data_IF_575266493763
#
_entry.id   IF_575266493763
#
_cell.length_a   1.000
_cell.length_b   1.000
_cell.length_c   1.000
_cell.angle_alpha   90.00
_cell.angle_beta   90.00
_cell.angle_gamma   90.00
#
_symmetry.space_group_name_H-M   'P 1'
#
loop_
_entity.id
_entity.type
_entity.pdbx_description
1 polymer ?
#
# COMPACT_ATOMS: atom_id res chain seq x y z
N UNK A 1 -38.58 -74.86 -60.94
CA UNK A 1 -37.84 -73.53 -61.78
C UNK A 1 -37.72 -72.36 -60.83
N UNK A 2 -37.38 -72.03 -59.82
CA UNK A 2 -37.43 -71.30 -58.83
C UNK A 2 -36.28 -71.34 -58.12
N UNK A 3 -34.73 -71.19 -58.86
CA UNK A 3 -33.45 -71.56 -57.71
C UNK A 3 -32.48 -71.32 -58.54
N UNK A 4 -32.69 -71.08 -60.39
CA UNK A 4 -31.77 -70.25 -60.98
C UNK A 4 -32.08 -68.52 -61.11
N UNK A 5 -32.45 -68.09 -60.60
CA UNK A 5 -32.79 -66.87 -60.32
C UNK A 5 -32.23 -65.71 -59.22
N UNK A 6 -31.63 -66.30 -58.24
CA UNK A 6 -31.05 -66.21 -56.69
C UNK A 6 -29.26 -66.44 -56.77
N UNK A 7 -28.87 -66.60 -58.03
CA UNK A 7 -27.31 -66.72 -58.13
C UNK A 7 -26.48 -65.95 -59.11
N UNK A 8 -27.83 -64.69 -59.76
CA UNK A 8 -26.82 -63.93 -60.82
C UNK A 8 -27.43 -62.57 -60.10
N UNK A 9 -28.13 -62.61 -58.79
CA UNK A 9 -28.19 -60.96 -58.42
C UNK A 9 -26.99 -60.85 -57.72
N UNK A 10 -26.10 -62.11 -57.35
CA UNK A 10 -24.86 -62.09 -56.22
C UNK A 10 -23.78 -61.99 -57.07
N UNK A 11 -23.74 -62.16 -58.04
CA UNK A 11 -21.73 -61.78 -59.09
C UNK A 11 -22.08 -60.20 -59.49
N UNK A 12 -23.36 -59.06 -59.36
CA UNK A 12 -23.41 -57.99 -60.28
C UNK A 12 -22.76 -56.82 -59.01
N UNK A 13 -22.55 -57.23 -57.93
CA UNK A 13 -22.14 -56.31 -56.43
C UNK A 13 -20.74 -56.60 -56.07
N UNK A 14 -19.69 -57.27 -56.69
CA UNK A 14 -18.57 -57.26 -56.62
C UNK A 14 -17.45 -57.36 -57.72
N UNK A 15 -18.05 -55.90 -58.83
CA UNK A 15 -17.51 -55.72 -59.83
C UNK A 15 -17.58 -54.07 -60.18
N UNK A 16 -18.43 -53.18 -59.08
CA UNK A 16 -18.44 -51.97 -59.10
C UNK A 16 -17.62 -51.12 -58.23
N UNK A 17 -16.27 -51.84 -57.67
CA UNK A 17 -15.29 -51.05 -56.68
C UNK A 17 -13.80 -51.22 -57.38
N UNK A 18 -13.92 -50.68 -58.24
CA UNK A 18 -12.50 -50.15 -59.14
C UNK A 18 -12.48 -49.22 -59.98
N UNK A 19 -13.48 -48.54 -59.97
CA UNK A 19 -13.18 -47.12 -60.72
C UNK A 19 -12.86 -45.97 -59.08
N UNK A 20 -11.52 -46.68 -59.18
CA UNK A 20 -10.18 -45.69 -58.70
C UNK A 20 -10.47 -44.56 -60.08
N UNK A 21 -11.19 -43.65 -59.73
CA UNK A 21 -10.39 -42.32 -60.82
C UNK A 21 -9.33 -41.66 -60.07
N UNK A 22 -8.19 -42.38 -60.49
CA UNK A 22 -7.73 -41.89 -60.53
C UNK A 22 -7.37 -39.80 -60.43
N UNK A 23 -7.15 -39.66 -58.84
CA UNK A 23 -6.94 -37.98 -59.00
C UNK A 23 -5.76 -38.04 -59.79
N UNK A 24 -6.46 -37.08 -60.58
CA UNK A 24 -5.12 -36.12 -61.27
C UNK A 24 -4.93 -35.35 -60.48
N UNK A 25 -3.91 -35.52 -59.92
CA UNK A 25 -3.11 -34.51 -59.10
C UNK A 25 -2.48 -33.51 -60.22
N UNK A 26 -3.23 -32.75 -61.19
CA UNK A 26 -2.76 -32.04 -61.90
C UNK A 26 -1.94 -30.83 -61.05
N UNK A 27 -0.85 -31.07 -61.50
CA UNK A 27 0.13 -30.43 -60.62
C UNK A 27 0.38 -29.08 -60.75
N UNK A 28 -1.08 -28.18 -60.90
CA UNK A 28 -1.26 -26.94 -60.83
C UNK A 28 -0.26 -26.10 -59.79
N UNK A 29 0.49 -25.64 -60.56
CA UNK A 29 1.34 -24.23 -59.13
C UNK A 29 0.19 -23.64 -58.65
N UNK A 30 0.04 -24.22 -57.45
CA UNK A 30 -1.04 -23.03 -56.52
C UNK A 30 -0.76 -21.98 -56.24
N UNK A 31 -0.95 -21.22 -57.38
CA UNK A 31 -1.05 -19.59 -57.60
C UNK A 31 -1.56 -19.35 -55.95
N UNK A 32 -0.76 -18.20 -55.60
CA UNK A 32 -1.10 -17.68 -54.34
C UNK A 32 -2.59 -17.23 -54.81
N UNK A 33 -3.19 -17.05 -53.50
CA UNK A 33 -4.88 -16.77 -52.82
C UNK A 33 -4.64 -15.29 -53.70
N UNK A 34 -5.57 -14.43 -53.88
CA UNK A 34 -5.89 -13.17 -54.04
C UNK A 34 -5.18 -12.18 -52.47
N UNK A 35 -5.61 -12.84 -51.34
CA UNK A 35 -5.30 -12.76 -50.23
C UNK A 35 -3.94 -12.13 -49.60
N UNK A 36 -3.35 -13.08 -50.97
CA UNK A 36 -1.76 -13.15 -50.51
C UNK A 36 -1.24 -11.88 -51.40
N UNK A 37 -1.73 -11.72 -52.46
CA UNK A 37 -1.24 -10.43 -53.11
C UNK A 37 -1.64 -9.30 -52.66
N UNK A 38 -2.56 -8.92 -52.03
CA UNK A 38 -3.10 -7.98 -51.95
C UNK A 38 -4.11 -8.00 -50.96
N UNK A 39 -4.02 -7.18 -49.89
CA UNK A 39 -5.42 -6.93 -48.76
C UNK A 39 -6.63 -6.49 -48.76
N UNK A 40 -7.43 -7.77 -48.48
CA UNK A 40 -8.46 -7.18 -48.85
C UNK A 40 -9.45 -6.04 -48.06
N UNK A 41 -10.03 -5.23 -48.67
CA UNK A 41 -10.91 -4.12 -48.40
C UNK A 41 -12.29 -4.60 -48.10
N UNK A 42 -12.98 -4.94 -46.80
CA UNK A 42 -14.14 -5.05 -46.46
C UNK A 42 -15.18 -4.39 -45.28
N UNK A 43 -15.86 -3.55 -46.04
CA UNK A 43 -16.19 -2.51 -45.06
C UNK A 43 -16.84 -3.28 -43.91
N UNK A 44 -17.91 -5.11 -43.73
CA UNK A 44 -18.28 -5.08 -42.81
C UNK A 44 -17.48 -6.05 -41.97
N UNK A 45 -15.95 -6.20 -42.13
CA UNK A 45 -15.37 -7.08 -41.44
C UNK A 45 -14.11 -6.25 -41.18
N UNK A 46 -13.08 -6.69 -40.10
CA UNK A 46 -12.26 -6.65 -39.65
C UNK A 46 -11.24 -7.85 -40.49
N UNK A 47 -9.80 -6.88 -40.56
CA UNK A 47 -9.38 -8.07 -41.52
C UNK A 47 -7.80 -8.39 -40.39
N UNK A 48 -7.20 -9.39 -40.63
CA UNK A 48 -5.91 -9.87 -40.02
C UNK A 48 -5.10 -10.87 -40.60
N UNK A 49 -3.74 -10.52 -41.45
CA UNK A 49 -3.43 -10.96 -42.40
C UNK A 49 -1.66 -10.93 -41.87
N UNK A 50 -1.04 -12.03 -41.33
CA UNK A 50 0.35 -11.98 -40.85
C UNK A 50 0.99 -13.20 -42.16
N UNK A 51 2.59 -13.20 -42.05
CA UNK A 51 3.21 -13.80 -42.81
C UNK A 51 4.62 -14.11 -42.01
N UNK A 52 5.03 -15.70 -41.83
CA UNK A 52 5.98 -16.21 -40.83
C UNK A 52 6.86 -16.84 -42.17
N UNK A 53 8.27 -16.79 -41.97
CA UNK A 53 9.44 -17.79 -42.38
C UNK A 53 9.44 -18.90 -41.47
N UNK A 54 9.21 -20.19 -42.23
CA UNK A 54 9.26 -21.40 -41.96
C UNK A 54 10.95 -21.89 -41.63
N UNK A 55 11.22 -20.99 -40.46
CA UNK A 55 12.78 -21.67 -40.11
C UNK A 55 12.62 -23.25 -39.51
N UNK A 56 13.40 -23.88 -39.63
CA UNK A 56 13.96 -25.48 -39.89
C UNK A 56 13.94 -25.81 -37.86
N UNK A 57 14.11 -24.43 -37.50
CA UNK A 57 14.46 -24.79 -35.97
C UNK A 57 12.80 -24.85 -34.95
N UNK A 58 11.94 -24.16 -35.82
CA UNK A 58 10.86 -23.77 -34.86
C UNK A 58 9.73 -24.70 -35.22
N UNK A 59 9.12 -26.00 -34.66
CA UNK A 59 8.18 -26.31 -34.83
C UNK A 59 6.84 -26.25 -34.86
N UNK A 60 6.66 -24.89 -34.71
CA UNK A 60 5.43 -23.87 -33.88
C UNK A 60 5.37 -22.70 -34.94
N UNK A 61 6.02 -22.70 -36.64
CA UNK A 61 5.38 -21.68 -37.09
C UNK A 61 4.17 -21.36 -37.35
N UNK A 62 3.35 -22.41 -37.49
CA UNK A 62 1.90 -22.34 -37.74
C UNK A 62 1.61 -21.15 -36.51
N UNK A 63 1.51 -21.82 -35.18
CA UNK A 63 0.67 -21.18 -34.64
C UNK A 63 1.77 -19.42 -34.08
N UNK A 64 2.97 -19.28 -34.39
CA UNK A 64 3.33 -17.98 -34.58
C UNK A 64 2.37 -17.25 -35.53
N UNK A 65 2.20 -17.99 -36.63
CA UNK A 65 1.60 -17.34 -37.51
C UNK A 65 0.40 -16.82 -37.69
N UNK A 66 -0.48 -17.42 -36.74
CA UNK A 66 -2.12 -17.41 -36.26
C UNK A 66 -1.76 -16.24 -35.21
N UNK A 67 -0.82 -16.45 -34.14
CA UNK A 67 -0.40 -15.25 -32.94
C UNK A 67 -0.28 -14.40 -33.93
N UNK A 68 0.61 -13.92 -34.82
CA UNK A 68 0.80 -12.67 -35.50
C UNK A 68 -0.60 -12.00 -36.59
N UNK A 69 -0.80 -12.79 -36.74
CA UNK A 69 -2.52 -12.65 -37.94
C UNK A 69 -3.49 -11.82 -36.69
N UNK A 70 -3.59 -12.82 -35.64
CA UNK A 70 -4.50 -12.46 -34.53
C UNK A 70 -3.87 -10.77 -33.58
N UNK A 71 -2.93 -10.61 -34.04
CA UNK A 71 -2.13 -9.02 -33.53
C UNK A 71 -2.50 -7.96 -34.88
N UNK A 72 -2.28 -8.49 -35.94
CA UNK A 72 -2.76 -7.85 -36.94
C UNK A 72 -4.02 -7.23 -37.16
N UNK A 73 -4.76 -8.59 -36.81
CA UNK A 73 -6.87 -8.23 -36.78
C UNK A 73 -7.02 -6.99 -35.63
N UNK A 74 -6.71 -7.20 -34.38
CA UNK A 74 -6.69 -6.61 -33.42
C UNK A 74 -6.13 -5.14 -33.60
N UNK A 75 -4.94 -5.02 -34.17
CA UNK A 75 -4.56 -3.37 -34.82
C UNK A 75 -5.86 -2.66 -35.31
N UNK A 76 -6.15 -3.80 -36.07
CA UNK A 76 -7.50 -2.99 -37.10
C UNK A 76 -8.05 -2.19 -36.42
N UNK A 77 -8.85 -2.89 -35.49
CA UNK A 77 -9.96 -2.18 -34.46
C UNK A 77 -9.06 -1.01 -33.89
N UNK A 78 -9.48 -0.06 -33.81
CA UNK A 78 -9.22 1.48 -33.60
C UNK A 78 -10.16 1.71 -32.17
N UNK A 79 -9.54 1.71 -31.29
CA UNK A 79 -10.04 2.50 -29.58
C UNK A 79 -10.18 4.05 -29.64
N UNK A 80 -11.46 4.51 -29.69
CA UNK A 80 -11.61 6.12 -29.49
C UNK A 80 -11.82 6.18 -28.42
N UNK A 81 -11.44 7.32 -27.37
CA UNK A 81 -12.40 7.93 -26.35
C UNK A 81 -13.51 8.72 -26.39
N UNK A 82 -14.64 7.96 -25.54
CA UNK A 82 -15.47 9.30 -26.04
C UNK A 82 -15.70 10.39 -25.32
N UNK A 83 -16.19 11.56 -26.04
CA UNK A 83 -16.32 12.58 -25.22
C UNK A 83 -16.97 12.89 -24.06
N UNK A 84 -17.52 12.03 -23.65
CA UNK A 84 -18.31 12.05 -22.60
C UNK A 84 -17.81 10.55 -21.60
N UNK A 85 -16.46 10.20 -22.03
CA UNK A 85 -15.55 9.41 -21.38
C UNK A 85 -15.10 10.02 -19.68
N UNK A 86 -15.15 9.01 -18.41
CA UNK A 86 -14.95 9.92 -17.29
C UNK A 86 -12.98 10.20 -17.17
N UNK A 87 -12.33 9.59 -18.09
CA UNK A 87 -11.03 10.19 -18.34
C UNK A 87 -11.19 11.33 -18.76
N UNK A 88 -11.90 12.05 -19.63
CA UNK A 88 -11.88 13.57 -19.41
C UNK A 88 -11.78 14.39 -18.00
N UNK A 89 -11.90 13.65 -16.84
CA UNK A 89 -11.77 14.51 -15.68
C UNK A 89 -10.51 14.24 -15.32
N UNK A 90 -10.04 13.20 -15.37
CA UNK A 90 -8.53 13.39 -15.02
C UNK A 90 -7.39 13.85 -16.15
N UNK A 91 -8.08 15.46 -16.81
CA UNK A 91 -6.78 16.04 -17.88
C UNK A 91 -5.29 16.00 -17.22
N UNK A 92 -5.17 16.15 -16.30
CA UNK A 92 -3.68 16.33 -15.97
C UNK A 92 -2.72 14.61 -15.64
N UNK A 93 -3.73 13.50 -16.12
CA UNK A 93 -3.33 12.76 -15.33
C UNK A 93 -2.73 11.41 -16.50
N UNK A 94 -2.06 12.49 -17.67
CA UNK A 94 -1.65 12.23 -19.33
C UNK A 94 -1.06 10.39 -18.77
N UNK A 95 -0.72 10.08 -17.88
CA UNK A 95 0.65 8.92 -18.09
C UNK A 95 -0.57 7.68 -17.84
N UNK A 96 -1.52 7.83 -16.61
CA UNK A 96 -2.79 7.24 -17.02
C UNK A 96 -3.65 6.57 -18.01
N UNK A 97 -3.83 7.65 -18.91
CA UNK A 97 -4.74 7.50 -19.95
C UNK A 97 -3.95 6.51 -21.20
N UNK A 98 -2.69 7.37 -20.95
CA UNK A 98 -1.71 6.26 -21.95
C UNK A 98 -1.41 4.78 -21.20
N UNK A 99 -1.60 4.85 -20.21
CA UNK A 99 -1.00 3.08 -19.70
C UNK A 99 -2.64 2.24 -20.04
N UNK A 100 -4.01 3.10 -19.50
CA UNK A 100 -5.21 2.61 -19.51
C UNK A 100 -5.25 2.47 -21.20
N UNK A 101 -5.00 3.17 -22.14
CA UNK A 101 -4.86 2.54 -23.67
C UNK A 101 -4.40 1.76 -24.09
N UNK A 102 -3.15 1.65 -23.60
CA UNK A 102 -2.10 0.25 -24.17
C UNK A 102 -2.84 -1.23 -23.29
N UNK A 103 -3.53 -0.94 -22.31
CA UNK A 103 -3.69 -1.93 -21.71
C UNK A 103 -4.81 -2.41 -22.26
N UNK A 104 -5.99 -1.80 -22.48
CA UNK A 104 -7.04 -2.07 -23.51
C UNK A 104 -6.53 -2.88 -24.78
N UNK A 105 -5.57 -2.41 -25.78
CA UNK A 105 -5.46 -2.93 -27.05
C UNK A 105 -4.56 -4.27 -26.66
N UNK A 106 -3.59 -4.39 -25.15
CA UNK A 106 -2.96 -5.32 -24.97
C UNK A 106 -4.18 -6.07 -24.54
N UNK A 107 -5.37 -6.57 -24.20
CA UNK A 107 -6.46 -7.31 -23.38
C UNK A 107 -7.17 -7.69 -24.80
N UNK A 108 -7.61 -6.52 -25.36
CA UNK A 108 -8.06 -6.65 -26.92
C UNK A 108 -7.80 -8.08 -28.03
N UNK A 109 -6.46 -8.23 -27.38
CA UNK A 109 -5.88 -9.88 -28.48
C UNK A 109 -6.31 -10.98 -27.22
N UNK A 110 -6.03 -10.52 -26.06
CA UNK A 110 -6.46 -11.80 -24.89
C UNK A 110 -7.90 -12.28 -25.22
N UNK A 111 -8.95 -10.88 -25.06
CA UNK A 111 -10.39 -11.16 -24.84
C UNK A 111 -11.38 -11.10 -26.34
N UNK A 112 -10.93 -11.20 -27.39
CA UNK A 112 -11.19 -11.17 -28.83
C UNK A 112 -12.06 -12.01 -29.20
N UNK A 113 -12.95 -12.57 -29.66
CA UNK A 113 -13.84 -13.92 -29.88
C UNK A 113 -14.45 -13.67 -31.31
N UNK A 114 -15.60 -14.85 -31.56
CA UNK A 114 -15.92 -14.59 -32.72
C UNK A 114 -15.14 -14.24 -33.71
N UNK A 115 -13.49 -14.31 -34.05
CA UNK A 115 -13.04 -14.47 -35.35
C UNK A 115 -12.58 -15.33 -35.88
N UNK A 116 -13.02 -15.68 -37.31
CA UNK A 116 -12.50 -16.50 -38.28
C UNK A 116 -11.50 -16.67 -38.98
N UNK A 117 -11.29 -17.96 -39.05
CA UNK A 117 -10.06 -18.44 -39.99
C UNK A 117 -10.36 -18.35 -41.72
N UNK A 118 -10.28 -17.38 -42.58
CA UNK A 118 -10.73 -17.31 -44.16
C UNK A 118 -9.89 -18.45 -44.19
N UNK A 119 -8.70 -18.24 -44.43
CA UNK A 119 -7.90 -19.35 -45.22
C UNK A 119 -5.91 -18.59 -44.13
N UNK A 120 -5.75 -20.19 -45.30
CA UNK A 120 -4.17 -20.06 -44.92
C UNK A 120 -3.49 -20.51 -46.25
N UNK A 121 -2.14 -20.13 -46.41
CA UNK A 121 -1.19 -19.97 -47.05
C UNK A 121 0.11 -20.25 -47.22
N UNK A 122 0.51 -21.87 -47.57
CA UNK A 122 1.37 -22.38 -47.01
C UNK A 122 2.46 -22.39 -48.38
N UNK A 123 3.46 -21.69 -48.75
CA UNK A 123 4.22 -21.03 -49.84
C UNK A 123 5.82 -22.30 -49.69
N UNK A 124 5.34 -23.27 -50.69
CA UNK A 124 6.11 -24.23 -50.19
C UNK A 124 7.90 -23.72 -51.39
N UNK A 125 7.52 -22.86 -52.03
CA UNK A 125 9.10 -22.42 -52.73
C UNK A 125 9.44 -21.42 -51.92
N UNK A 126 8.61 -20.27 -51.55
CA UNK A 126 9.58 -19.03 -50.51
C UNK A 126 9.65 -19.43 -48.97
N UNK A 127 9.91 -20.49 -49.02
CA UNK A 127 9.33 -20.51 -47.20
C UNK A 127 8.67 -20.03 -46.04
N UNK A 128 7.08 -19.69 -46.78
CA UNK A 128 6.42 -18.54 -45.67
C UNK A 128 5.02 -19.51 -45.95
N UNK A 129 4.48 -19.04 -44.71
CA UNK A 129 3.87 -19.53 -44.05
C UNK A 129 2.13 -18.31 -43.51
N UNK A 130 1.39 -18.26 -44.33
CA UNK A 130 0.66 -17.08 -44.68
C UNK A 130 -1.12 -17.28 -43.84
N UNK A 131 -1.42 -16.47 -42.97
CA UNK A 131 -2.63 -17.04 -42.38
C UNK A 131 -3.43 -15.39 -42.20
N UNK A 132 -4.72 -15.86 -42.51
CA UNK A 132 -5.78 -14.84 -42.86
C UNK A 132 -7.15 -14.97 -41.82
N UNK A 133 -7.56 -14.15 -40.26
CA UNK A 133 -8.37 -13.82 -39.91
C UNK A 133 -9.21 -12.57 -40.29
N UNK A 134 -10.74 -12.97 -40.00
CA UNK A 134 -11.79 -11.94 -40.39
C UNK A 134 -12.43 -12.08 -39.07
N UNK A 135 -12.95 -10.80 -38.82
CA UNK A 135 -14.09 -10.49 -37.82
C UNK A 135 -15.23 -9.53 -38.34
N UNK A 136 -16.52 -9.91 -37.90
CA UNK A 136 -17.54 -9.20 -38.05
C UNK A 136 -17.46 -8.10 -37.52
N UNK A 137 -17.54 -6.30 -38.04
CA UNK A 137 -17.78 -5.69 -37.46
C UNK A 137 -19.28 -5.46 -36.45
N UNK A 138 -20.43 -5.86 -37.44
CA UNK A 138 -21.62 -5.59 -36.48
C UNK A 138 -21.98 -6.68 -34.92
N UNK A 139 -20.75 -8.09 -35.19
CA UNK A 139 -21.16 -8.56 -33.68
C UNK A 139 -20.23 -8.80 -33.61
N UNK A 140 -18.72 -8.16 -33.60
CA UNK A 140 -17.95 -7.28 -32.25
C UNK A 140 -19.03 -5.87 -32.31
N UNK A 141 -18.97 -5.22 -32.08
CA UNK A 141 -20.08 -3.89 -31.78
C UNK A 141 -21.26 -4.50 -30.95
N UNK A 142 -21.72 -5.84 -31.42
CA UNK A 142 -23.14 -6.22 -30.27
C UNK A 142 -22.85 -6.68 -29.55
N UNK A 143 -21.18 -7.71 -29.34
CA UNK A 143 -21.08 -8.03 -28.29
C UNK A 143 -20.47 -6.97 -27.33
N UNK A 144 -19.34 -5.85 -28.03
CA UNK A 144 -19.10 -5.06 -26.62
C UNK A 144 -20.08 -3.97 -25.88
N UNK A 145 -21.05 -3.92 -26.94
CA UNK A 145 -22.57 -3.13 -26.63
C UNK A 145 -23.23 -3.90 -25.61
N UNK A 146 -23.47 -5.38 -25.42
CA UNK A 146 -23.60 -6.46 -24.49
C UNK A 146 -22.58 -6.22 -23.14
N UNK A 147 -21.50 -6.31 -23.14
CA UNK A 147 -20.71 -6.09 -22.60
C UNK A 147 -20.50 -4.22 -21.72
N UNK A 148 -20.79 -3.76 -22.24
CA UNK A 148 -20.70 -2.11 -21.84
C UNK A 148 -22.19 -2.42 -21.03
N UNK A 149 -23.59 -2.91 -21.57
CA UNK A 149 -24.08 -2.62 -21.02
C UNK A 149 -24.59 -3.23 -19.38
N UNK A 150 -23.97 -4.62 -19.38
CA UNK A 150 -23.91 -5.24 -18.43
C UNK A 150 -23.07 -4.72 -17.54
N UNK A 151 -22.24 -3.95 -17.05
CA UNK A 151 -21.04 -3.33 -16.70
C UNK A 151 -21.98 -1.93 -16.13
N UNK A 152 -22.59 -1.30 -17.10
CA UNK A 152 -23.47 -0.27 -16.52
C UNK A 152 -24.65 -0.92 -15.40
N UNK A 153 -25.06 -1.81 -15.93
CA UNK A 153 -26.64 -2.39 -15.21
C UNK A 153 -25.54 -2.45 -13.23
N UNK A 154 -24.68 -3.24 -13.81
CA UNK A 154 -24.28 -3.86 -12.37
C UNK A 154 -23.56 -2.43 -11.49
N UNK A 155 -22.64 -1.45 -12.33
CA UNK A 155 -22.34 -0.14 -11.75
C UNK A 155 -23.29 0.75 -11.41
N UNK A 156 -24.46 0.92 -11.95
CA UNK A 156 -25.34 1.26 -11.36
C UNK A 156 -26.08 0.96 -9.96
N UNK A 157 -26.16 -0.61 -10.19
CA UNK A 157 -26.84 -1.00 -8.89
C UNK A 157 -26.12 -0.93 -7.68
N UNK A 158 -24.32 -0.86 -7.70
CA UNK A 158 -23.84 -0.47 -6.81
C UNK A 158 -24.00 1.06 -6.29
N UNK A 159 -24.20 1.45 -7.54
CA UNK A 159 -24.19 3.36 -7.39
C UNK A 159 -25.44 3.87 -6.67
N UNK A 160 -26.63 3.43 -7.09
CA UNK A 160 -27.90 3.27 -6.26
C UNK A 160 -27.64 2.85 -4.82
N UNK A 161 -27.23 1.97 -4.24
CA UNK A 161 -26.72 1.71 -2.90
C UNK A 161 -25.85 2.44 -2.12
N UNK A 162 -24.65 2.58 -2.84
CA UNK A 162 -23.86 3.93 -2.22
C UNK A 162 -24.64 5.34 -2.09
N UNK A 163 -25.39 5.36 -2.96
CA UNK A 163 -26.70 6.88 -2.56
C UNK A 163 -27.83 6.46 -1.29
N UNK A 164 -27.70 5.22 -1.50
CA UNK A 164 -29.00 5.21 -0.11
C UNK A 164 -28.01 4.80 0.95
N UNK A 165 -26.79 4.52 1.28
CA UNK A 165 -25.81 4.36 2.13
C UNK A 165 -25.48 5.92 2.68
N UNK A 166 -25.47 6.29 1.93
CA UNK A 166 -25.24 8.08 2.20
C UNK A 166 -26.22 9.25 2.53
N UNK A 167 -27.74 8.70 2.48
CA UNK A 167 -28.66 9.05 2.84
C UNK A 167 -28.77 8.68 4.02
N UNK A 168 -28.12 7.81 4.88
CA UNK A 168 -28.41 6.89 6.29
C UNK A 168 -27.54 7.20 6.98
N UNK A 169 -26.14 8.32 6.51
CA UNK A 169 -25.07 8.52 6.88
C UNK A 169 -23.67 7.30 6.88
N UNK A 170 -24.04 6.51 6.44
CA UNK A 170 -23.27 5.11 6.67
C UNK A 170 -22.32 4.94 5.48
N UNK A 171 -21.33 6.44 5.32
CA UNK A 171 -20.05 7.09 4.35
C UNK A 171 -19.32 6.00 4.50
N UNK A 172 -19.06 4.86 4.78
CA UNK A 172 -17.49 4.29 5.12
C UNK A 172 -18.54 2.70 4.01
N UNK A 173 -19.51 2.73 4.10
CA UNK A 173 -20.40 1.51 3.34
C UNK A 173 -20.62 2.18 1.82
N UNK A 174 -20.59 3.66 1.92
CA UNK A 174 -21.13 4.20 0.63
C UNK A 174 -20.42 3.96 -0.07
N UNK A 175 -18.80 4.75 0.51
CA UNK A 175 -17.64 4.46 0.03
C UNK A 175 -16.98 2.94 -0.58
N UNK A 176 -17.32 2.35 -0.16
CA UNK A 176 -17.64 1.04 -0.40
C UNK A 176 -18.08 0.65 -1.02
N UNK A 177 -19.36 1.29 -1.71
CA UNK A 177 -20.42 0.51 -2.95
C UNK A 177 -19.56 1.21 -3.98
N UNK A 178 -19.64 2.74 -3.28
CA UNK A 178 -18.80 3.04 -4.70
C UNK A 178 -17.50 2.65 -5.50
N UNK A 179 -16.45 2.24 -4.62
CA UNK A 179 -15.26 1.24 -5.24
C UNK A 179 -16.09 -0.09 -5.90
N UNK A 180 -16.75 -0.49 -5.78
CA UNK A 180 -17.57 -2.15 -6.15
C UNK A 180 -18.30 -1.29 -7.45
N UNK A 181 -18.77 0.02 -7.26
CA UNK A 181 -19.39 0.83 -8.87
C UNK A 181 -18.55 0.90 -9.99
N UNK A 182 -16.90 1.42 -9.45
CA UNK A 182 -16.23 1.62 -10.17
C UNK A 182 -15.07 0.51 -10.62
N UNK A 183 -15.39 -0.62 -10.20
CA UNK A 183 -14.78 -1.89 -10.43
C UNK A 183 -15.34 -2.54 -11.42
N UNK A 184 -16.99 -2.17 -11.72
CA UNK A 184 -17.52 -2.66 -12.45
C UNK A 184 -17.42 -2.34 -13.81
N UNK A 185 -16.96 -0.95 -13.94
CA UNK A 185 -16.81 -0.55 -14.87
C UNK A 185 -15.55 -0.22 -15.63
N UNK A 186 -14.48 -0.21 -14.75
CA UNK A 186 -12.84 -0.46 -15.10
C UNK A 186 -12.43 -0.43 -16.76
N UNK A 187 -12.94 -1.48 -17.23
CA UNK A 187 -12.51 -1.83 -18.68
C UNK A 187 -13.24 -1.11 -19.63
N UNK A 188 -14.20 0.12 -19.12
CA UNK A 188 -14.73 0.43 -19.83
C UNK A 188 -15.23 1.98 -19.54
N UNK A 189 -13.93 2.64 -18.92
CA UNK A 189 -13.69 4.13 -18.23
C UNK A 189 -13.40 5.12 -19.80
N UNK A 190 -13.36 4.22 -21.46
CA UNK A 190 -13.25 5.04 -22.49
C UNK A 190 -14.52 5.47 -22.92
N UNK A 191 -15.44 4.69 -22.59
CA UNK A 191 -16.87 4.84 -23.27
C UNK A 191 -17.99 5.80 -22.93
N UNK A 192 -19.38 6.20 -23.65
CA UNK A 192 -19.81 7.05 -22.66
C UNK A 192 -20.59 6.27 -21.31
N UNK A 193 -20.32 6.13 -20.23
CA UNK A 193 -20.92 5.64 -19.25
C UNK A 193 -22.19 6.11 -18.75
N UNK A 194 -22.84 6.87 -19.58
CA UNK A 194 -24.54 7.51 -19.28
C UNK A 194 -25.45 6.21 -18.80
N UNK A 195 -26.29 6.56 -18.15
CA UNK A 195 -27.63 5.85 -17.75
C UNK A 195 -28.76 6.54 -16.90
N UNK A 196 -29.78 6.35 -17.05
CA UNK A 196 -30.79 6.76 -16.72
C UNK A 196 -31.02 6.42 -15.31
N UNK A 197 -30.95 7.19 -14.29
CA UNK A 197 -31.51 6.86 -11.92
C UNK A 197 -32.60 7.69 -12.02
N UNK A 198 -32.79 7.45 -10.55
CA UNK A 198 -33.93 8.18 -10.05
C UNK A 198 -33.76 9.82 -10.11
N UNK A 199 -32.90 9.94 -10.39
CA UNK A 199 -32.02 11.61 -10.01
C UNK A 199 -32.18 12.55 -11.72
N UNK A 200 -32.38 11.51 -12.43
CA UNK A 200 -32.39 11.65 -14.14
C UNK A 200 -31.01 11.08 -14.64
N UNK A 201 -30.55 11.44 -15.80
CA UNK A 201 -29.20 10.81 -16.64
C UNK A 201 -28.22 11.73 -16.07
N UNK A 202 -26.97 10.73 -15.30
CA UNK A 202 -26.05 10.76 -14.84
C UNK A 202 -24.79 10.20 -15.83
N UNK A 203 -23.67 10.41 -15.73
CA UNK A 203 -22.45 9.24 -16.07
C UNK A 203 -22.08 8.81 -14.73
N UNK A 204 -22.13 7.31 -15.16
CA UNK A 204 -22.01 6.62 -13.79
C UNK A 204 -20.29 7.25 -13.14
N UNK A 205 -18.83 6.98 -14.58
CA UNK A 205 -18.15 7.57 -13.92
C UNK A 205 -17.77 8.58 -13.11
N UNK A 206 -18.28 9.81 -13.98
CA UNK A 206 -18.50 11.38 -13.29
C UNK A 206 -18.99 11.51 -12.14
N UNK A 207 -20.52 10.69 -11.99
CA UNK A 207 -20.76 10.67 -10.33
C UNK A 207 -20.68 10.20 -9.20
N UNK A 208 -19.86 8.63 -9.85
CA UNK A 208 -18.90 8.44 -8.56
C UNK A 208 -17.96 8.96 -7.65
N UNK A 209 -16.96 9.61 -8.73
CA UNK A 209 -16.06 10.65 -8.85
C UNK A 209 -16.73 11.82 -7.90
N UNK A 210 -17.52 12.66 -8.45
CA UNK A 210 -18.19 13.77 -7.75
C UNK A 210 -19.08 13.28 -6.06
N UNK A 211 -19.47 11.90 -6.33
CA UNK A 211 -20.16 11.14 -4.77
C UNK A 211 -18.56 11.57 -3.59
N UNK A 212 -17.42 10.51 -4.15
CA UNK A 212 -16.65 10.37 -3.42
C UNK A 212 -16.20 11.80 -3.23
N UNK A 213 -15.84 12.49 -3.75
CA UNK A 213 -15.05 13.98 -3.25
C UNK A 213 -15.81 14.76 -2.94
N UNK A 214 -17.23 14.53 -2.69
CA UNK A 214 -18.40 15.21 -1.76
C UNK A 214 -18.37 14.50 -0.40
N UNK A 215 -18.38 13.29 -0.49
CA UNK A 215 -17.83 12.62 1.18
C UNK A 215 -16.82 13.24 1.79
N UNK A 216 -15.75 13.12 1.14
CA UNK A 216 -14.27 13.66 1.37
C UNK A 216 -14.53 15.30 1.94
N UNK A 217 -15.09 16.29 1.29
CA UNK A 217 -15.10 17.53 1.03
C UNK A 217 -16.36 17.80 3.03
N UNK A 218 -17.52 17.32 2.72
CA UNK A 218 -18.03 17.23 3.51
C UNK A 218 -17.96 16.57 5.27
N UNK A 219 -17.02 15.43 5.27
CA UNK A 219 -16.81 14.90 6.38
C UNK A 219 -16.07 15.78 6.76
N UNK A 220 -15.69 16.21 8.27
CA UNK A 220 -14.76 16.37 9.32
C UNK A 220 -14.76 15.92 10.31
N UNK A 221 -13.27 15.82 10.74
CA UNK A 221 -12.90 15.31 12.02
C UNK A 221 -12.00 16.18 12.53
N UNK A 222 -12.50 15.99 14.06
CA UNK A 222 -12.51 16.93 14.91
C UNK A 222 -11.86 16.38 16.08
N UNK A 223 -10.78 16.22 16.59
CA UNK A 223 -10.58 15.77 17.71
C UNK A 223 -11.21 16.68 19.14
N UNK A 224 -11.20 16.11 20.10
CA UNK A 224 -11.45 16.63 21.11
C UNK A 224 -10.55 17.59 21.88
N UNK A 225 -9.41 17.24 21.82
CA UNK A 225 -8.22 17.90 22.32
C UNK A 225 -7.21 18.28 21.18
N UNK A 226 -7.05 19.35 20.78
CA UNK A 226 -6.02 19.65 19.67
C UNK A 226 -4.78 19.31 20.25
N UNK A 227 -3.86 19.89 21.47
CA UNK A 227 -3.19 19.67 21.77
C UNK A 227 -2.74 18.86 23.10
N UNK A 228 -2.14 18.30 23.56
CA UNK A 228 -2.28 17.27 24.03
C UNK A 228 -1.00 17.42 24.96
N UNK A 229 -0.70 17.69 26.29
CA UNK A 229 0.46 17.78 27.55
C UNK A 229 0.94 15.97 27.49
N UNK A 230 1.97 15.76 27.28
CA UNK A 230 2.23 14.21 27.77
C UNK A 230 3.79 14.64 28.64
N UNK A 231 3.99 13.49 29.65
CA UNK A 231 5.49 13.74 30.21
C UNK A 231 5.79 12.20 29.22
N UNK A 232 7.24 12.01 29.14
CA UNK A 232 8.48 11.00 28.59
C UNK A 232 7.60 9.79 28.88
N UNK A 233 7.26 8.52 28.13
CA UNK A 233 7.15 7.29 29.35
C UNK A 233 5.73 7.19 30.22
N UNK A 234 5.15 8.90 29.86
CA UNK A 234 3.96 8.00 30.67
C UNK A 234 2.54 7.75 29.55
N UNK A 235 1.99 7.19 30.13
CA UNK A 235 0.41 7.09 29.67
C UNK A 235 -0.64 8.58 29.60
N UNK A 236 -1.06 8.38 28.85
CA UNK A 236 -2.61 9.24 28.68
C UNK A 236 -3.56 8.30 29.07
N UNK A 237 -4.00 8.90 30.45
CA UNK A 237 -5.34 8.32 31.35
C UNK A 237 -6.55 8.58 30.34
N UNK A 238 -6.67 9.65 29.99
CA UNK A 238 -7.89 9.92 28.83
C UNK A 238 -7.63 9.57 27.61
N UNK A 239 -8.64 8.83 26.74
CA UNK A 239 -8.47 8.53 25.47
C UNK A 239 -8.65 9.74 24.53
N UNK A 240 -7.90 9.55 23.37
CA UNK A 240 -7.88 10.63 22.27
C UNK A 240 -9.43 10.60 21.85
N UNK A 241 -10.72 11.42 21.85
CA UNK A 241 -11.91 11.03 20.85
C UNK A 241 -11.52 12.45 20.48
N UNK A 242 -11.77 11.51 19.20
CA UNK A 242 -12.17 12.09 17.65
C UNK A 242 -13.73 11.99 17.61
N UNK A 243 -14.32 13.06 17.08
CA UNK A 243 -16.02 13.48 16.42
C UNK A 243 -15.84 13.54 14.96
N UNK A 244 -16.43 12.62 14.47
CA UNK A 244 -16.91 12.99 12.76
C UNK A 244 -18.06 13.30 12.57
N UNK A 245 -17.93 14.18 11.86
CA UNK A 245 -19.73 15.24 10.96
C UNK A 245 -19.41 15.06 9.89
N UNK A 246 -20.95 15.31 9.75
CA UNK A 246 -20.82 15.55 8.09
C UNK A 246 -21.71 16.86 7.92
N UNK A 247 -21.11 17.93 7.29
CA UNK A 247 -21.03 19.25 7.27
C UNK A 247 -22.30 19.15 5.79
N UNK A 248 -23.67 18.97 6.56
CA UNK A 248 -24.92 19.26 5.41
C UNK A 248 -24.91 20.80 5.37
N UNK A 249 -26.15 21.23 4.76
CA UNK A 249 -26.36 22.35 4.38
C UNK A 249 -27.04 23.52 4.91
N UNK A 250 -27.94 22.65 6.44
CA UNK A 250 -28.62 23.32 7.35
C UNK A 250 -28.10 22.86 8.64
N UNK A 251 -27.64 21.78 9.22
CA UNK A 251 -26.93 21.12 10.08
C UNK A 251 -25.88 19.87 9.93
N UNK A 252 -25.01 20.39 10.61
CA UNK A 252 -23.97 19.16 10.93
C UNK A 252 -25.01 17.74 11.55
N UNK A 253 -24.37 16.46 11.00
CA UNK A 253 -24.67 15.46 11.67
C UNK A 253 -23.62 14.34 11.94
N UNK A 254 -23.60 13.49 12.84
CA UNK A 254 -22.69 12.78 13.08
C UNK A 254 -22.88 11.72 12.34
N UNK A 255 -21.48 11.42 12.11
CA UNK A 255 -21.54 9.94 11.26
C UNK A 255 -20.84 8.46 12.04
N UNK A 256 -21.83 7.98 12.17
CA UNK A 256 -21.04 6.62 12.99
C UNK A 256 -20.50 5.45 11.89
N UNK A 257 -19.92 4.82 12.79
CA UNK A 257 -19.36 3.28 11.87
C UNK A 257 -18.08 3.63 11.03
N UNK A 258 -17.74 5.13 10.80
CA UNK A 258 -16.54 5.64 10.29
C UNK A 258 -15.09 5.01 10.55
N UNK A 259 -14.37 4.49 10.44
CA UNK A 259 -13.20 3.66 10.40
C UNK A 259 -11.99 4.92 10.36
N UNK A 260 -10.93 5.08 11.63
CA UNK A 260 -10.30 6.18 11.45
C UNK A 260 -8.99 5.67 12.02
N UNK A 261 -7.87 5.97 10.98
CA UNK A 261 -6.70 5.75 11.06
C UNK A 261 -5.98 7.28 11.91
N UNK A 262 -5.28 6.45 12.81
CA UNK A 262 -4.09 7.54 13.76
C UNK A 262 -2.95 7.30 13.42
N UNK A 263 -1.89 7.97 12.89
CA UNK A 263 -0.42 7.94 12.69
C UNK A 263 0.04 9.17 13.01
N UNK A 264 1.82 8.77 13.98
CA UNK A 264 2.53 9.79 13.96
C UNK A 264 3.50 10.44 12.59
N UNK A 265 2.74 11.77 12.10
CA UNK A 265 3.49 12.34 11.17
C UNK A 265 5.12 12.71 11.76
N UNK A 266 5.30 12.81 12.50
CA UNK A 266 6.23 13.92 13.39
C UNK A 266 6.51 13.21 14.92
N UNK A 267 7.44 12.68 15.44
CA UNK A 267 8.02 11.92 16.34
C UNK A 267 7.38 10.25 16.62
N UNK A 268 7.03 9.40 17.40
CA UNK A 268 7.08 8.14 17.65
C UNK A 268 6.68 7.69 18.75
N UNK A 269 5.66 6.70 18.94
CA UNK A 269 4.56 6.50 20.36
C UNK A 269 4.05 5.15 19.95
N UNK A 270 3.52 4.57 21.01
CA UNK A 270 2.43 3.37 21.02
C UNK A 270 1.11 3.55 20.85
N UNK A 271 -0.16 3.97 20.00
CA UNK A 271 -1.67 3.75 20.08
C UNK A 271 -2.14 2.84 19.32
N UNK A 272 -3.13 3.15 19.77
CA UNK A 272 -4.74 2.25 18.89
C UNK A 272 -4.81 3.13 17.97
N UNK A 273 -3.89 2.44 16.94
CA UNK A 273 -3.98 3.30 15.56
C UNK A 273 -5.00 3.39 14.73
N UNK A 274 -5.72 2.17 14.96
CA UNK A 274 -6.92 2.05 13.99
C UNK A 274 -8.67 2.09 14.77
N UNK A 275 -9.24 2.68 14.91
CA UNK A 275 -10.54 2.76 15.80
C UNK A 275 -12.01 3.29 14.82
N UNK A 276 -12.95 3.15 15.38
CA UNK A 276 -14.47 3.16 14.61
C UNK A 276 -14.81 3.97 15.38
N UNK A 277 -15.94 5.32 14.65
CA UNK A 277 -16.86 5.61 15.23
C UNK A 277 -17.56 4.99 15.79
N UNK A 278 -18.75 5.65 16.81
CA UNK A 278 -19.52 4.95 17.46
C UNK A 278 -21.17 5.90 16.83
N UNK A 279 -22.30 5.01 17.18
CA UNK A 279 -23.19 5.54 17.16
C UNK A 279 -23.65 7.36 17.64
N UNK A 280 -22.71 7.94 18.27
CA UNK A 280 -23.00 9.43 18.19
C UNK A 280 -21.57 9.64 18.04
N UNK A 281 -21.06 9.42 17.20
CA UNK A 281 -19.84 9.74 15.80
C UNK A 281 -18.50 9.87 16.60
N UNK A 282 -18.44 9.66 17.51
CA UNK A 282 -16.97 9.42 18.60
C UNK A 282 -16.01 8.40 18.23
N UNK A 283 -14.57 8.20 17.98
CA UNK A 283 -13.84 7.87 17.96
C UNK A 283 -12.80 7.34 19.11
N UNK A 284 -12.82 6.36 19.66
CA UNK A 284 -11.79 6.39 20.94
C UNK A 284 -10.16 5.68 20.45
N UNK A 285 -9.79 6.55 20.95
CA UNK A 285 -7.68 5.66 20.76
C UNK A 285 -7.37 6.11 22.03
N UNK A 286 -6.70 5.05 22.29
CA UNK A 286 -5.76 5.08 23.79
C UNK A 286 -4.37 4.86 23.39
N UNK A 287 -3.41 6.26 23.70
CA UNK A 287 -2.34 6.61 23.50
C UNK A 287 -1.63 6.15 24.77
N UNK A 288 -0.73 4.63 24.91
CA UNK A 288 -0.22 3.91 25.62
C UNK A 288 0.76 4.81 26.29
N UNK A 289 1.78 5.17 25.00
CA UNK A 289 3.35 5.90 25.60
C UNK A 289 4.04 7.26 24.20
N UNK A 290 4.69 7.81 24.56
CA UNK A 290 5.07 8.22 23.62
C UNK A 290 6.86 7.88 23.94
N UNK A 291 7.09 7.31 22.67
CA UNK A 291 8.93 6.68 22.79
C UNK A 291 9.80 8.12 22.13
N UNK A 292 9.28 9.00 21.38
CA UNK A 292 9.83 9.73 20.72
C UNK A 292 10.42 11.00 21.56
N UNK A 293 11.57 11.52 21.66
CA UNK A 293 12.38 12.23 22.62
C UNK A 293 11.96 14.00 22.12
N UNK A 294 10.82 14.04 21.14
CA UNK A 294 10.70 15.07 20.44
C UNK A 294 9.58 15.94 21.09
N UNK A 295 9.97 17.41 21.41
CA UNK A 295 9.33 17.86 22.47
C UNK A 295 7.91 18.64 21.31
N UNK A 296 7.62 18.35 20.25
CA UNK A 296 6.93 19.00 19.49
C UNK A 296 6.47 17.87 18.79
N UNK A 297 5.33 16.62 18.88
CA UNK A 297 5.05 15.93 18.03
C UNK A 297 3.20 15.93 17.42
N UNK A 298 3.63 15.02 16.35
CA UNK A 298 2.22 15.35 15.71
C UNK A 298 1.29 13.83 15.15
N UNK A 299 0.63 14.44 15.90
CA UNK A 299 -0.38 12.40 14.94
C UNK A 299 -1.18 12.99 14.24
N UNK A 300 -1.67 12.70 13.42
CA UNK A 300 -2.41 12.75 12.05
C UNK A 300 -3.72 12.02 12.50
N UNK A 301 -4.93 12.24 12.38
CA UNK A 301 -6.16 11.42 12.11
C UNK A 301 -6.61 11.35 10.87
N UNK A 302 -7.12 10.83 10.23
CA UNK A 302 -7.19 10.64 8.74
C UNK A 302 -8.23 9.36 9.05
N UNK A 303 -9.53 9.33 7.81
CA UNK A 303 -10.22 8.15 7.46
C UNK A 303 -9.34 6.88 6.88
N UNK A 304 -9.22 6.02 7.99
CA UNK A 304 -8.96 4.58 7.09
C UNK A 304 -9.41 4.45 5.70
N UNK A 305 -8.68 4.24 4.79
CA UNK A 305 -9.02 3.76 3.11
C UNK A 305 -8.33 2.69 2.74
N UNK A 306 -7.77 1.87 4.10
CA UNK A 306 -6.66 0.45 3.65
C UNK A 306 -7.59 -0.57 2.91
N UNK A 307 -8.95 -0.60 2.90
CA UNK A 307 -9.54 -1.59 2.59
C UNK A 307 -10.27 -1.27 1.48
N UNK A 308 -10.16 0.09 0.59
CA UNK A 308 -10.84 0.49 -0.41
C UNK A 308 -9.34 1.13 -1.22
N UNK A 309 -8.04 0.91 -0.85
CA UNK A 309 -6.63 1.46 -1.41
C UNK A 309 -5.42 0.18 -1.00
N UNK A 310 -5.76 -0.85 -1.66
CA UNK A 310 -4.92 -1.94 -1.45
C UNK A 310 -3.87 -2.28 -2.81
N UNK A 311 -2.67 -1.72 -2.32
CA UNK A 311 -1.84 -1.80 -3.15
C UNK A 311 -1.37 -2.97 -4.01
N UNK A 312 -1.68 -4.12 -3.25
CA UNK A 312 -1.52 -5.28 -3.95
C UNK A 312 -2.93 -5.73 -4.88
N UNK A 313 -3.16 -5.05 -5.09
CA UNK A 313 -4.68 -5.22 -5.79
C UNK A 313 -4.55 -4.27 -6.96
N UNK A 314 -4.87 -5.11 -8.06
CA UNK A 314 -4.88 -4.65 -9.87
C UNK A 314 -5.19 -3.42 -9.99
N UNK A 315 -6.58 -3.20 -9.41
CA UNK A 315 -7.02 -1.73 -9.47
C UNK A 315 -6.93 -0.65 -8.64
N UNK A 316 -5.62 -1.16 -7.89
CA UNK A 316 -5.22 0.53 -6.68
C UNK A 316 -5.40 1.37 -7.59
N UNK A 317 -4.87 1.63 -8.97
CA UNK A 317 -4.29 2.75 -9.25
C UNK A 317 -5.14 3.74 -9.70
N UNK A 318 -6.62 2.95 -10.28
CA UNK A 318 -8.06 3.72 -10.54
C UNK A 318 -8.50 4.00 -9.25
N UNK A 319 -8.63 2.76 -8.55
CA UNK A 319 -9.26 3.38 -6.99
C UNK A 319 -8.48 4.98 -6.31
N UNK A 320 -6.74 5.09 -6.32
CA UNK A 320 -6.38 6.22 -6.07
C UNK A 320 -6.91 7.47 -6.98
N UNK A 321 -6.97 7.27 -7.90
CA UNK A 321 -7.46 8.79 -8.92
C UNK A 321 -9.07 8.55 -8.49
N UNK A 322 -10.06 8.01 -7.95
CA UNK A 322 -11.29 8.06 -7.40
C UNK A 322 -11.35 8.51 -6.27
N UNK A 323 -10.42 7.96 -5.14
CA UNK A 323 -10.35 8.18 -3.84
C UNK A 323 -8.93 9.07 -3.16
N UNK A 324 -8.71 10.30 -3.93
CA UNK A 324 -7.46 10.71 -4.16
C UNK A 324 -7.18 11.11 -2.50
N UNK A 325 -6.28 10.32 -2.00
CA UNK A 325 -5.94 10.78 -0.59
C UNK A 325 -5.36 11.67 -0.01
N UNK A 326 -4.90 12.92 -0.98
CA UNK A 326 -4.75 14.50 -0.33
C UNK A 326 -5.63 14.43 -0.15
N UNK A 327 -7.00 14.61 -0.96
CA UNK A 327 -8.43 15.22 -0.19
C UNK A 327 -9.17 14.30 0.70
N UNK A 328 -8.36 13.25 1.24
CA UNK A 328 -9.55 12.91 2.07
C UNK A 328 -9.68 13.44 3.74
N UNK A 329 -10.19 13.58 4.48
CA UNK A 329 -10.42 13.96 5.68
C UNK A 329 -9.51 13.57 6.42
N UNK A 330 -8.76 14.62 6.94
CA UNK A 330 -7.74 14.15 8.19
C UNK A 330 -8.04 15.73 9.19
N UNK A 331 -6.75 15.42 10.17
CA UNK A 331 -7.28 16.65 11.14
C UNK A 331 -5.79 16.15 12.33
N UNK A 332 -5.11 17.24 12.46
CA UNK A 332 -3.97 16.50 13.60
C UNK A 332 -4.31 17.66 15.01
N UNK A 333 -3.62 16.71 15.96
CA UNK A 333 -3.35 16.56 16.92
C UNK A 333 -1.81 16.95 18.01
N UNK A 334 -1.47 18.11 18.23
CA UNK A 334 -0.38 17.88 18.55
C UNK A 334 0.22 17.79 19.78
N UNK A 335 1.29 16.92 20.53
CA UNK A 335 1.57 16.36 21.39
C UNK A 335 2.67 17.04 22.20
N UNK A 336 2.73 18.06 22.77
CA UNK A 336 3.91 18.71 23.44
C UNK A 336 4.64 17.48 24.68
N UNK A 337 5.40 17.18 24.59
CA UNK A 337 6.34 16.25 25.26
C UNK A 337 7.10 16.93 26.44
N UNK A 338 6.87 16.98 27.57
CA UNK A 338 8.16 17.13 28.76
C UNK A 338 8.73 15.81 29.53
N UNK A 339 9.48 16.32 29.92
CA UNK A 339 10.65 15.67 30.82
C UNK A 339 10.24 15.62 31.74
N UNK A 340 10.37 13.89 32.38
CA UNK A 340 9.66 13.75 34.17
C UNK A 340 10.41 14.34 34.98
N UNK A 341 9.95 15.51 35.70
CA UNK A 341 10.56 15.85 36.60
C UNK A 341 11.37 15.18 38.09
N UNK A 342 12.60 15.17 38.50
CA UNK A 342 13.08 14.51 38.91
C UNK A 342 13.99 14.58 39.96
N UNK A 343 14.08 14.66 41.16
CA UNK A 343 15.04 14.89 42.31
C UNK A 343 16.47 13.66 42.53
N UNK A 344 17.14 14.46 42.00
CA UNK A 344 18.86 13.55 41.91
C UNK A 344 19.69 13.08 43.28
N UNK A 345 19.80 12.30 44.15
CA UNK A 345 20.44 12.20 44.96
C UNK A 345 21.77 10.98 44.21
N UNK A 346 23.14 11.83 44.74
CA UNK A 346 24.09 11.49 44.15
C UNK A 346 25.50 10.94 45.45
N UNK A 347 26.27 9.51 45.05
CA UNK A 347 27.13 9.56 46.31
C UNK A 347 28.14 8.69 45.64
N UNK A 348 29.09 8.95 45.63
CA UNK A 348 30.47 8.76 45.30
C UNK A 348 31.55 8.20 46.29
N UNK A 349 32.03 7.70 45.84
CA UNK A 349 32.70 6.85 46.93
C UNK A 349 34.22 6.75 45.67
N UNK A 350 35.90 7.06 46.03
CA UNK A 350 37.06 6.75 45.32
C UNK A 350 38.12 6.13 46.40
N UNK A 351 38.11 5.14 45.92
CA UNK A 351 39.13 4.43 46.89
C UNK A 351 38.42 4.27 48.29
N UNK A 352 37.44 3.56 48.59
CA UNK A 352 36.91 3.85 49.92
C UNK A 352 36.88 4.82 50.50
N UNK A 353 36.84 5.99 49.81
CA UNK A 353 36.29 7.77 50.39
C UNK A 353 35.55 8.10 49.75
N UNK A 354 34.49 8.71 50.50
CA UNK A 354 33.52 9.88 50.41
C UNK A 354 34.17 10.96 49.19
N UNK A 355 33.89 10.98 47.97
CA UNK A 355 34.12 11.80 47.24
C UNK A 355 33.14 13.23 46.96
N UNK A 356 33.98 14.87 47.09
CA UNK A 356 32.97 16.14 46.49
C UNK A 356 33.11 16.22 45.09
N UNK A 357 34.04 15.73 43.93
CA UNK A 357 34.68 16.35 43.29
C UNK A 357 33.40 16.91 42.03
N UNK A 358 32.22 16.54 42.10
CA UNK A 358 31.21 16.31 41.59
C UNK A 358 31.07 16.72 39.10
N UNK A 359 32.25 15.85 39.23
CA UNK A 359 32.49 15.75 37.89
C UNK A 359 31.35 14.56 37.29
N UNK A 360 31.76 13.48 38.04
CA UNK A 360 30.88 12.41 37.38
C UNK A 360 29.14 12.75 37.73
N UNK A 361 28.65 13.45 38.48
CA UNK A 361 27.61 13.98 39.18
C UNK A 361 27.10 14.92 37.88
N UNK A 362 28.12 15.83 37.16
CA UNK A 362 27.34 17.07 36.46
C UNK A 362 27.31 16.02 35.17
N UNK A 363 28.17 15.49 34.65
CA UNK A 363 28.12 14.91 33.44
C UNK A 363 26.99 13.76 33.52
N UNK A 364 26.49 12.71 34.43
CA UNK A 364 25.35 12.18 34.30
C UNK A 364 24.00 12.71 34.37
N UNK A 365 23.83 14.09 35.49
CA UNK A 365 23.07 15.06 35.11
C UNK A 365 22.89 15.66 34.00
N UNK A 366 23.80 15.83 32.92
CA UNK A 366 24.25 16.47 31.90
C UNK A 366 22.85 15.45 30.68
N UNK A 367 23.52 14.21 30.93
CA UNK A 367 23.22 12.58 29.88
C UNK A 367 21.97 12.67 30.06
N UNK A 368 21.54 12.53 31.53
CA UNK A 368 19.93 12.26 31.96
C UNK A 368 18.84 13.41 31.48
N UNK A 369 19.48 14.45 31.59
CA UNK A 369 18.71 15.80 31.34
C UNK A 369 18.43 16.36 30.02
N UNK A 370 19.33 15.19 29.24
CA UNK A 370 19.29 16.01 27.77
C UNK A 370 18.07 14.51 27.44
N UNK A 371 17.82 13.41 28.03
CA UNK A 371 17.52 12.53 27.21
C UNK A 371 16.08 12.13 28.29
N UNK A 372 15.91 12.29 29.53
CA UNK A 372 14.74 11.78 29.98
C UNK A 372 13.93 12.38 31.19
N UNK A 373 15.37 13.62 31.58
CA UNK A 373 14.79 13.92 33.49
C UNK A 373 14.58 15.81 32.70
N UNK A 374 13.93 16.10 33.82
CA UNK A 374 14.20 17.68 34.03
C UNK A 374 14.25 17.33 35.63
N UNK A 375 15.35 17.92 35.95
CA UNK A 375 16.25 17.99 37.75
C UNK A 375 15.59 19.05 38.36
N UNK A 376 14.87 19.28 39.40
CA UNK A 376 14.68 19.81 40.57
C UNK A 376 15.58 19.93 41.65
N UNK A 377 15.90 21.12 42.43
CA UNK A 377 15.94 20.76 44.03
C UNK A 377 15.47 20.93 44.87
N UNK A 378 14.07 20.77 44.69
CA UNK A 378 12.92 20.65 45.47
C UNK A 378 12.10 19.42 45.45
N UNK A 379 12.45 18.75 46.22
CA UNK A 379 12.14 17.19 46.36
C UNK A 379 10.72 16.90 46.25
N UNK A 380 9.22 18.11 46.83
CA UNK A 380 8.29 18.22 46.91
C UNK A 380 7.68 18.33 45.19
N UNK A 381 8.39 18.79 44.67
CA UNK A 381 8.12 19.35 43.07
C UNK A 381 8.19 17.81 42.28
N UNK A 382 9.60 16.97 42.61
CA UNK A 382 10.22 16.09 41.70
C UNK A 382 8.69 14.80 41.70
N UNK A 383 8.43 14.09 40.88
CA UNK A 383 7.93 13.22 40.55
C UNK A 383 8.48 11.78 40.66
N UNK A 384 9.94 11.46 40.77
CA UNK A 384 10.82 10.81 41.30
C UNK A 384 11.67 11.04 41.75
N UNK A 385 12.11 10.34 42.36
CA UNK A 385 13.76 10.09 42.77
C UNK A 385 14.58 9.19 42.53
N UNK A 386 15.66 9.72 41.72
CA UNK A 386 16.83 9.03 41.19
C UNK A 386 17.92 9.13 42.05
N UNK A 387 18.26 8.00 42.57
CA UNK A 387 19.40 7.77 43.03
C UNK A 387 20.47 6.74 42.56
N UNK A 388 21.96 7.61 42.58
CA UNK A 388 23.06 7.38 41.83
C UNK A 388 24.13 7.05 42.67
N UNK A 389 24.78 5.75 43.15
CA UNK A 389 25.60 5.62 43.89
C UNK A 389 26.83 5.06 43.04
N UNK A 390 28.22 5.56 43.17
CA UNK A 390 29.35 5.09 42.39
C UNK A 390 30.60 4.61 43.47
N UNK A 391 31.27 3.90 42.70
CA UNK A 391 32.49 3.68 44.00
C UNK A 391 33.43 2.90 42.69
N UNK A 392 34.55 3.68 42.74
CA UNK A 392 36.03 3.42 42.24
C UNK A 392 36.95 3.10 42.88
N UNK A 393 37.33 1.59 42.29
CA UNK A 393 38.35 0.75 43.08
C UNK A 393 39.65 1.10 42.53
N UNK A 394 40.63 0.53 43.14
CA UNK A 394 42.43 0.32 42.51
C UNK A 394 42.23 -0.28 41.69
N UNK A 395 42.19 -0.72 40.59
CA UNK A 395 42.80 -1.91 39.67
C UNK A 395 44.27 -1.97 39.80
N UNK A 396 44.97 -3.06 39.22
CA UNK A 396 46.69 -3.05 38.65
C UNK A 396 47.16 -1.89 38.46
N UNK A 397 48.29 -1.73 38.52
CA UNK A 397 48.91 -0.82 37.57
C UNK A 397 50.45 -1.88 36.93
N UNK A 398 49.97 -1.42 35.63
CA UNK A 398 50.59 -2.31 34.09
C UNK A 398 51.78 -1.64 34.33
N UNK A 399 53.16 -1.88 34.46
CA UNK A 399 54.29 -1.61 34.28
C UNK A 399 55.08 -1.91 33.48
N UNK A 400 55.91 -1.56 32.26
CA UNK A 400 56.52 -1.88 30.91
C UNK A 400 58.04 -1.61 31.03
N UNK A 401 58.66 -1.92 30.08
CA UNK A 401 60.01 -0.94 30.35
C UNK A 401 60.22 0.45 30.05
N UNK A 402 59.21 1.15 29.57
CA UNK A 402 59.24 2.40 29.42
C UNK A 402 57.87 3.66 29.80
N UNK A 403 57.04 2.84 30.19
CA UNK A 403 55.50 3.16 30.91
C UNK A 403 54.98 2.59 32.07
N UNK A 404 54.02 3.66 32.66
CA UNK A 404 53.71 2.86 34.20
C UNK A 404 51.78 3.15 33.82
N UNK A 405 50.65 2.29 33.61
CA UNK A 405 49.50 2.51 33.19
C UNK A 405 49.14 2.30 34.82
N UNK A 406 48.05 3.05 35.26
CA UNK A 406 47.49 2.88 36.43
C UNK A 406 45.80 2.32 35.66
N UNK A 407 45.50 1.52 36.77
CA UNK A 407 43.92 0.90 36.00
C UNK A 407 43.39 1.20 37.54
N UNK A 408 41.72 1.53 37.18
CA UNK A 408 40.60 1.85 37.95
C UNK A 408 39.48 1.31 37.04
N UNK A 409 38.39 0.31 38.03
CA UNK A 409 37.44 0.29 38.01
C UNK A 409 36.23 1.03 38.46
N UNK A 410 35.08 1.31 37.80
CA UNK A 410 33.98 1.80 38.47
C UNK A 410 32.96 1.45 38.33
N UNK A 411 32.13 1.48 39.66
CA UNK A 411 30.46 0.64 39.65
C UNK A 411 29.68 1.49 39.44
N UNK A 412 28.95 1.71 38.94
CA UNK A 412 27.51 2.97 38.78
C UNK A 412 25.87 1.68 39.37
N UNK A 413 25.36 2.14 40.13
CA UNK A 413 24.12 1.77 40.47
C UNK A 413 23.08 2.80 40.48
N UNK A 414 21.72 2.25 39.88
CA UNK A 414 20.99 3.38 39.49
C UNK A 414 19.79 2.92 39.96
N UNK A 415 18.72 3.49 40.97
CA UNK A 415 17.59 3.04 41.29
C UNK A 415 16.66 4.59 41.35
N UNK A 416 15.80 4.75 40.65
CA UNK A 416 14.12 5.17 40.77
C UNK A 416 13.67 4.78 41.33
N UNK A 417 12.70 5.65 42.14
CA UNK A 417 11.29 5.60 43.10
C UNK A 417 10.51 6.47 42.82
N UNK A 418 9.02 6.40 43.13
CA UNK A 418 8.22 7.22 42.09
C UNK A 418 7.71 7.61 43.86
N UNK A 419 7.65 8.67 44.10
CA UNK A 419 7.42 9.90 44.86
C UNK A 419 6.27 9.32 45.78
N UNK A 420 5.40 9.22 44.97
CA UNK A 420 3.98 9.27 45.47
C UNK A 420 3.72 7.96 46.28
N UNK A 421 3.81 7.10 45.24
CA UNK A 421 3.94 5.26 46.16
C UNK A 421 4.73 5.12 46.82
N UNK A 422 6.10 5.31 46.95
CA UNK A 422 7.36 5.06 47.59
C UNK A 422 7.85 3.73 46.81
N UNK A 423 7.44 3.18 45.40
CA UNK A 423 7.62 2.06 45.00
C UNK A 423 9.00 2.25 44.21
N UNK A 424 10.10 1.32 43.94
CA UNK A 424 10.88 1.59 43.19
C UNK A 424 10.40 0.97 41.67
N UNK A 425 10.44 1.66 40.32
CA UNK A 425 10.05 1.08 39.11
C UNK A 425 11.23 1.33 38.49
N UNK A 426 12.64 1.40 38.48
CA UNK A 426 13.55 0.85 38.02
C UNK A 426 14.68 0.86 38.87
N UNK A 427 15.62 -0.19 38.53
CA UNK A 427 17.04 -0.32 39.44
C UNK A 427 17.98 -1.16 38.09
N UNK A 428 18.94 -0.85 38.12
CA UNK A 428 19.86 -1.21 37.47
C UNK A 428 21.35 -0.83 37.70
N UNK A 429 22.66 -1.37 36.71
CA UNK A 429 23.61 -1.50 37.71
C UNK A 429 25.09 -1.49 36.14
N UNK A 430 25.66 -0.71 36.41
CA UNK A 430 26.79 -0.77 35.04
C UNK A 430 28.08 -1.06 36.24
N UNK A 431 28.86 -1.85 36.00
CA UNK A 431 30.17 -2.61 36.47
C UNK A 431 31.16 -2.97 35.89
N UNK A 432 32.71 -2.56 36.32
CA UNK A 432 33.85 -2.95 36.58
C UNK A 432 34.30 -2.23 35.01
N UNK A 433 33.92 -0.66 34.92
CA UNK A 433 33.73 0.21 33.99
C UNK A 433 35.12 0.89 34.13
N UNK A 434 35.99 0.34 32.76
CA UNK A 434 37.68 0.36 33.17
C UNK A 434 38.59 2.28 32.78
N UNK A 435 38.61 2.73 33.57
CA UNK A 435 39.73 3.93 33.25
C UNK A 435 40.77 3.02 33.05
N UNK A 436 42.18 3.61 32.64
CA UNK A 436 43.01 3.34 32.26
C UNK A 436 44.40 4.61 31.48
N UNK A 437 44.96 5.35 32.64
CA UNK A 437 46.02 6.34 32.20
C UNK A 437 47.33 6.49 32.57
N UNK A 438 48.25 6.75 31.98
CA UNK A 438 49.96 5.99 32.47
C UNK A 438 50.37 7.49 32.88
N UNK A 439 49.67 8.50 33.99
CA UNK A 439 49.97 9.55 34.04
C UNK A 439 49.61 8.85 36.32
N UNK A 440 48.19 8.70 36.43
CA UNK A 440 48.17 8.51 37.93
C UNK A 440 46.55 7.76 38.31
N UNK A 441 46.29 7.45 39.31
CA UNK A 441 44.82 7.09 39.42
C UNK A 441 44.17 8.00 39.01
N UNK A 442 44.36 9.25 39.59
CA UNK A 442 43.30 10.76 38.94
C UNK A 442 42.97 10.97 37.95
N UNK A 443 44.07 10.80 36.90
CA UNK A 443 43.40 10.43 35.42
C UNK A 443 43.01 9.30 35.00
N UNK A 444 42.65 7.97 35.62
CA UNK A 444 42.03 7.11 35.40
C UNK A 444 41.07 7.16 35.72
N UNK A 445 40.86 7.71 36.35
CA UNK A 445 39.59 8.23 36.91
C UNK A 445 38.66 8.67 36.33
N UNK A 446 38.98 9.96 35.46
CA UNK A 446 38.42 10.87 34.53
C UNK A 446 37.89 10.01 33.44
N UNK A 447 39.37 9.11 32.89
CA UNK A 447 38.80 8.61 32.03
C UNK A 447 37.68 7.02 32.50
N UNK A 448 37.52 6.56 33.27
CA UNK A 448 36.44 5.78 33.78
C UNK A 448 35.30 6.19 34.26
N UNK A 449 34.99 7.39 34.31
CA UNK A 449 33.84 8.81 34.02
C UNK A 449 33.41 8.83 32.74
N UNK A 450 34.10 8.78 31.59
CA UNK A 450 34.12 9.32 30.41
C UNK A 450 33.54 8.22 29.92
N UNK A 451 34.34 6.47 29.98
CA UNK A 451 33.36 5.92 29.35
C UNK A 451 31.86 4.83 30.27
N UNK A 452 32.26 5.33 31.49
CA UNK A 452 30.66 5.24 32.23
C UNK A 452 29.18 6.13 31.22
N UNK A 453 29.40 7.06 31.30
CA UNK A 453 28.90 7.72 30.33
C UNK A 453 28.16 7.49 29.09
N UNK A 454 29.42 7.01 28.52
CA UNK A 454 29.53 6.20 27.08
C UNK A 454 28.23 4.93 27.24
N UNK A 455 28.30 4.28 28.41
CA UNK A 455 28.13 2.84 29.08
C UNK A 455 26.99 3.34 28.97
N UNK A 456 26.60 4.04 29.89
CA UNK A 456 25.25 4.53 30.26
C UNK A 456 24.18 5.24 29.53
N UNK A 457 24.74 5.17 27.95
CA UNK A 457 23.74 5.82 27.13
C UNK A 457 23.70 5.08 26.64
N UNK A 458 24.43 3.92 26.00
CA UNK A 458 24.06 2.47 25.45
C UNK A 458 23.44 1.48 26.04
N UNK A 459 22.93 1.41 27.40
CA UNK A 459 22.48 0.64 28.31
C UNK A 459 21.32 1.11 29.15
N UNK A 460 21.87 1.99 29.97
CA UNK A 460 20.78 2.62 30.62
C UNK A 460 19.62 3.18 30.28
N UNK A 461 20.16 4.20 29.11
CA UNK A 461 19.06 5.14 28.92
C UNK A 461 17.76 4.38 28.09
N UNK A 462 18.28 3.27 27.15
CA UNK A 462 17.38 2.22 26.27
C UNK A 462 16.21 1.70 27.42
N UNK A 463 16.59 1.56 28.27
CA UNK A 463 16.12 0.61 29.32
C UNK A 463 15.19 1.67 29.91
N UNK A 464 15.46 3.00 30.48
CA UNK A 464 14.36 3.85 31.02
C UNK A 464 13.35 4.23 30.21
N UNK A 465 13.75 3.92 28.40
CA UNK A 465 12.62 4.47 27.76
C UNK A 465 11.76 3.46 27.44
N UNK A 466 12.09 1.88 28.11
CA UNK A 466 11.32 1.22 27.79
C UNK A 466 9.94 0.98 29.15
N UNK A 467 10.19 1.94 30.56
CA UNK A 467 10.00 1.91 31.47
C UNK A 467 8.38 2.58 30.63
N UNK A 468 6.96 2.14 31.97
CA UNK A 468 5.71 2.69 31.75
C UNK A 468 5.70 3.11 33.62
N UNK A 469 5.52 4.29 33.58
CA UNK A 469 5.78 5.62 34.33
C UNK A 469 4.27 5.87 34.48
#
# INVERSE_FOLDING_TARGET
MIKTLRTLFNYSLIILLLVSCSAQSSMAKRRPPKWVKERPITPDYFVGIAVVKKDVSQTNYIQLAKSQALHDLCSEISISISANSVLQQFEDETQFKEEFQSNIQTNLAQEIEGYEIVGSWDNKRGNEYWVYYRLSKAQYELQKRLKLNKAKKVAQNYFEQAKQSEKNLDLFQALSYYAKALDAIEKHLDEDLSVMTFDGRINLGTGIYNSIQNIFKRTQLTPDRKQIKLEISTSQKEPILIKAEWLGDSEEKLIPSLPIQLAFTKGDGVLNNKVTTDQFGYAASKLSKVTSRMKLQEIEVSLDMSSILNENEDNYKLHKLFFTPELAPKSKIIINVERLKAYMNFKEKIFGKDSQREILKNNLKKELSENFFSFTNDKEKAKVILDINTNVTKGEVKEGRNYKVFIVYLDCFFSLTDVKTGMEIFNDAIYEVKGMKPISYDYAVKEAYEEAVDEIHNTIIPKLNQLDL
#
